data_IF_661653246338
#
_entry.id   IF_661653246338
#
_cell.length_a   1.000
_cell.length_b   1.000
_cell.length_c   1.000
_cell.angle_alpha   90.00
_cell.angle_beta   90.00
_cell.angle_gamma   90.00
#
_symmetry.space_group_name_H-M   'P 1'
#
loop_
_entity.id
_entity.type
_entity.pdbx_description
1 polymer ?
#
# COMPACT_ATOMS: atom_id res chain seq x y z
N UNK A 1 -21.41 33.04 -23.67
CA UNK A 1 -21.35 32.25 -22.61
C UNK A 1 -21.72 31.04 -23.05
N UNK A 2 -20.91 29.82 -23.07
CA UNK A 2 -21.15 28.52 -23.95
C UNK A 2 -22.23 27.91 -22.96
N UNK A 3 -22.83 26.69 -23.17
CA UNK A 3 -23.91 26.13 -22.49
C UNK A 3 -23.45 25.46 -21.70
N UNK A 4 -23.25 25.49 -20.56
CA UNK A 4 -22.88 24.71 -19.39
C UNK A 4 -23.37 23.15 -19.69
N UNK A 5 -22.27 21.95 -19.72
CA UNK A 5 -22.06 20.56 -19.57
C UNK A 5 -23.39 19.84 -19.10
N UNK A 6 -24.67 19.05 -19.08
CA UNK A 6 -25.49 18.65 -18.27
C UNK A 6 -25.04 17.81 -17.06
N UNK A 7 -23.84 17.35 -17.46
CA UNK A 7 -22.88 16.81 -16.25
C UNK A 7 -22.57 17.52 -15.44
N UNK A 8 -21.60 18.87 -15.88
CA UNK A 8 -21.35 19.97 -14.85
C UNK A 8 -22.97 20.73 -14.01
N UNK A 9 -24.08 21.04 -14.94
CA UNK A 9 -25.14 21.38 -14.29
C UNK A 9 -25.39 20.39 -13.18
N UNK A 10 -25.96 19.49 -13.35
CA UNK A 10 -26.28 18.24 -12.45
C UNK A 10 -25.28 17.97 -11.16
N UNK A 11 -24.20 17.86 -11.33
CA UNK A 11 -23.18 18.16 -10.23
C UNK A 11 -22.71 18.87 -9.49
N UNK A 12 -22.88 19.81 -10.27
CA UNK A 12 -23.03 21.83 -9.39
C UNK A 12 -23.75 21.42 -8.24
N UNK A 13 -25.10 21.28 -9.12
CA UNK A 13 -26.10 21.31 -8.10
C UNK A 13 -26.41 20.29 -6.54
N UNK A 14 -25.61 18.99 -7.19
CA UNK A 14 -26.12 18.17 -6.25
C UNK A 14 -25.06 18.30 -5.06
N UNK A 15 -23.71 18.87 -5.61
CA UNK A 15 -22.54 18.85 -4.59
C UNK A 15 -22.25 20.03 -4.19
N UNK A 16 -22.46 20.86 -4.32
CA UNK A 16 -22.41 22.45 -3.99
C UNK A 16 -23.06 22.73 -2.42
N UNK A 17 -24.12 21.47 -1.96
CA UNK A 17 -23.82 21.26 -0.34
C UNK A 17 -23.11 20.64 0.25
N UNK A 18 -22.19 20.40 -0.03
CA UNK A 18 -21.16 19.21 0.42
C UNK A 18 -19.43 20.26 -0.12
N UNK A 19 -19.61 21.55 -0.43
CA UNK A 19 -18.98 22.34 -0.72
C UNK A 19 -17.93 22.09 -1.19
N UNK A 20 -18.67 20.92 -2.66
CA UNK A 20 -17.78 20.67 -3.90
C UNK A 20 -17.81 21.97 -5.12
N UNK A 21 -16.58 21.94 -5.35
CA UNK A 21 -16.51 23.25 -6.85
C UNK A 21 -16.15 22.65 -7.99
N UNK A 22 -16.78 22.62 -9.22
CA UNK A 22 -16.20 22.13 -10.22
C UNK A 22 -14.43 22.79 -10.73
N UNK A 23 -13.85 21.85 -11.15
CA UNK A 23 -12.31 22.39 -11.42
C UNK A 23 -12.23 22.72 -12.67
N UNK A 24 -12.58 21.02 -13.54
CA UNK A 24 -12.21 21.01 -14.77
C UNK A 24 -12.91 19.88 -15.76
N UNK A 25 -12.38 19.72 -16.93
CA UNK A 25 -12.63 18.93 -17.77
C UNK A 25 -11.66 17.76 -18.15
N UNK A 26 -11.26 17.00 -18.20
CA UNK A 26 -9.98 16.73 -18.75
C UNK A 26 -9.91 15.20 -19.24
N UNK A 27 -9.51 14.63 -20.49
CA UNK A 27 -9.32 13.26 -20.44
C UNK A 27 -10.47 12.13 -20.44
N UNK A 28 -11.71 13.24 -21.03
CA UNK A 28 -13.21 12.55 -20.67
C UNK A 28 -13.42 12.45 -19.88
N UNK A 29 -13.12 13.05 -18.20
CA UNK A 29 -13.48 13.70 -17.12
C UNK A 29 -13.55 14.59 -16.54
N UNK A 30 -15.04 14.56 -16.29
CA UNK A 30 -15.29 15.80 -15.17
C UNK A 30 -15.34 15.79 -13.61
N UNK A 31 -14.10 16.66 -12.86
CA UNK A 31 -13.68 16.75 -11.75
C UNK A 31 -14.40 18.13 -10.78
N UNK A 32 -14.66 17.26 -9.84
CA UNK A 32 -15.11 18.27 -8.66
C UNK A 32 -14.42 17.99 -7.72
N UNK A 33 -13.80 19.04 -6.97
CA UNK A 33 -12.74 19.41 -5.43
C UNK A 33 -13.28 19.84 -4.79
N UNK A 34 -12.84 19.78 -2.98
CA UNK A 34 -13.58 20.60 -2.21
C UNK A 34 -12.30 20.18 -1.24
N UNK A 35 -11.33 21.24 -0.36
CA UNK A 35 -10.84 21.44 0.82
C UNK A 35 -11.39 21.10 2.47
N UNK A 36 -11.11 19.99 3.00
CA UNK A 36 -11.60 19.65 4.21
C UNK A 36 -10.53 19.50 5.03
N UNK A 37 -10.14 20.21 6.05
CA UNK A 37 -9.09 19.97 6.97
C UNK A 37 -7.71 19.83 6.13
N UNK A 38 -7.03 20.64 5.19
CA UNK A 38 -6.23 20.43 4.84
C UNK A 38 -6.15 19.75 3.68
N UNK A 39 -7.31 18.55 3.34
CA UNK A 39 -7.03 17.65 2.12
C UNK A 39 -8.14 18.03 1.56
N UNK A 40 -7.82 17.83 -0.01
CA UNK A 40 -8.04 18.52 -0.70
C UNK A 40 -8.99 16.65 -1.53
N UNK A 41 -10.15 17.09 -1.03
CA UNK A 41 -11.46 15.90 -1.88
C UNK A 41 -11.54 15.98 -2.89
N UNK A 42 -11.78 14.95 -4.02
CA UNK A 42 -12.25 14.92 -5.25
C UNK A 42 -13.55 13.63 -5.63
N UNK A 43 -14.56 13.99 -6.26
CA UNK A 43 -15.63 13.68 -6.80
C UNK A 43 -15.61 13.83 -8.62
N UNK A 44 -15.59 12.79 -9.24
CA UNK A 44 -15.65 12.60 -10.89
C UNK A 44 -16.36 11.95 -11.26
N UNK A 45 -16.93 12.48 -12.33
CA UNK A 45 -17.91 11.31 -13.39
C UNK A 45 -17.08 10.97 -14.95
N UNK A 46 -16.41 10.07 -15.48
CA UNK A 46 -16.06 9.59 -16.31
C UNK A 46 -16.63 9.37 -17.36
N UNK A 47 -16.33 9.62 -18.43
CA UNK A 47 -17.26 9.18 -19.91
C UNK A 47 -16.40 8.29 -20.22
N UNK A 48 -16.89 7.08 -20.85
CA UNK A 48 -16.67 5.97 -21.48
C UNK A 48 -16.22 6.84 -23.07
N UNK A 49 -14.80 6.58 -23.59
CA UNK A 49 -14.17 6.64 -24.79
C UNK A 49 -15.36 5.12 -25.99
N UNK A 50 -15.64 4.41 -25.72
CA UNK A 50 -16.36 3.50 -27.09
C UNK A 50 -17.62 3.90 -27.03
N UNK A 51 -18.65 3.93 -26.06
CA UNK A 51 -20.06 3.99 -25.58
C UNK A 51 -20.74 5.22 -24.95
N UNK A 52 -22.04 5.74 -25.05
CA UNK A 52 -22.59 6.54 -23.94
C UNK A 52 -22.40 5.64 -22.53
N UNK A 53 -21.55 5.85 -22.09
CA UNK A 53 -21.58 5.49 -20.59
C UNK A 53 -20.90 6.00 -19.86
N UNK A 54 -21.27 6.34 -18.25
CA UNK A 54 -20.47 7.12 -17.04
C UNK A 54 -19.89 6.13 -16.33
N UNK A 55 -18.75 6.19 -15.45
CA UNK A 55 -18.02 6.03 -14.07
C UNK A 55 -18.07 6.88 -12.97
N UNK A 56 -18.47 6.71 -11.81
CA UNK A 56 -18.17 8.03 -10.92
C UNK A 56 -16.55 7.38 -10.25
N UNK A 57 -16.34 8.16 -9.54
CA UNK A 57 -14.40 8.12 -9.63
C UNK A 57 -14.16 8.90 -8.12
N UNK A 58 -13.93 8.67 -7.30
CA UNK A 58 -13.19 9.16 -5.69
C UNK A 58 -11.59 9.27 -5.98
N UNK A 59 -11.37 10.40 -5.24
CA UNK A 59 -9.89 10.61 -5.10
C UNK A 59 -9.41 11.54 -3.62
N UNK A 60 -8.08 12.06 -3.36
CA UNK A 60 -7.84 12.57 -2.47
C UNK A 60 -5.78 12.67 -2.82
N UNK A 61 -6.30 13.99 -2.44
CA UNK A 61 -4.57 14.59 -3.01
C UNK A 61 -4.13 14.30 -4.39
N UNK A 62 -5.00 14.39 -5.26
CA UNK A 62 -5.09 14.94 -6.68
C UNK A 62 -5.45 14.07 -7.73
N UNK A 63 -5.77 14.35 -9.29
CA UNK A 63 -6.08 13.33 -10.03
C UNK A 63 -4.81 12.53 -10.59
N UNK A 64 -5.05 11.37 -10.70
CA UNK A 64 -4.31 10.42 -11.54
C UNK A 64 -4.87 9.23 -11.49
N UNK A 65 -5.24 8.57 -10.67
CA UNK A 65 -5.65 7.29 -10.61
C UNK A 65 -7.05 7.04 -9.52
N UNK A 66 -7.87 6.42 -9.63
CA UNK A 66 -9.20 6.50 -8.56
C UNK A 66 -8.97 5.77 -7.60
N UNK A 67 -9.13 6.16 -6.51
CA UNK A 67 -8.97 5.21 -5.11
C UNK A 67 -10.08 4.59 -5.15
N UNK A 68 -11.31 5.14 -5.59
CA UNK A 68 -12.44 4.34 -5.53
C UNK A 68 -13.38 4.78 -6.75
N UNK A 69 -14.11 3.40 -7.31
CA UNK A 69 -14.84 3.83 -8.52
C UNK A 69 -16.54 3.02 -8.25
N UNK A 70 -17.52 3.32 -8.57
CA UNK A 70 -19.03 2.86 -8.47
C UNK A 70 -19.06 1.32 -7.43
N UNK A 71 -17.84 0.46 -8.17
CA UNK A 71 -18.21 -0.76 -7.86
C UNK A 71 -17.55 -0.76 -6.45
N UNK A 72 -16.41 -0.29 -6.01
CA UNK A 72 -15.12 -0.72 -4.67
C UNK A 72 -16.21 -0.02 -3.73
N UNK A 73 -17.31 1.02 -4.19
CA UNK A 73 -18.09 2.07 -3.01
C UNK A 73 -19.20 0.97 -2.34
N UNK A 74 -19.32 -0.11 -3.44
CA UNK A 74 -20.78 -0.60 -2.84
C UNK A 74 -20.83 -1.90 -2.82
N UNK A 75 -20.79 -2.83 -1.71
CA UNK A 75 -20.49 -3.95 -1.51
C UNK A 75 -21.86 -4.50 -2.01
N UNK A 76 -22.59 -4.33 -2.86
CA UNK A 76 -23.80 -4.87 -3.63
C UNK A 76 -23.55 -5.31 -4.77
N UNK A 77 -23.93 -6.43 -4.70
CA UNK A 77 -24.11 -7.09 -6.20
C UNK A 77 -24.61 -6.38 -7.42
N UNK A 78 -25.72 -5.44 -7.03
CA UNK A 78 -26.69 -5.29 -7.86
C UNK A 78 -25.96 -3.82 -8.39
N UNK A 79 -24.67 -3.56 -7.85
CA UNK A 79 -24.11 -2.23 -8.36
C UNK A 79 -23.11 -2.40 -9.01
N UNK A 80 -22.80 -3.59 -9.77
CA UNK A 80 -21.40 -4.43 -9.86
C UNK A 80 -20.82 -3.87 -11.02
N UNK A 81 -21.25 -2.21 -11.64
CA UNK A 81 -20.63 -1.92 -12.98
C UNK A 81 -19.85 -0.81 -12.24
N UNK A 82 -18.66 -0.88 -13.73
CA UNK A 82 -18.07 -0.03 -14.11
C UNK A 82 -18.49 1.24 -14.29
N UNK A 83 -19.29 0.85 -15.81
CA UNK A 83 -19.50 2.08 -16.55
C UNK A 83 -21.57 1.68 -16.53
N UNK A 84 -22.17 3.21 -16.08
CA UNK A 84 -23.47 2.77 -16.52
C UNK A 84 -23.50 3.48 -17.87
N UNK A 85 -24.51 2.44 -19.06
CA UNK A 85 -24.66 3.28 -19.93
C UNK A 85 -26.25 3.67 -20.40
N UNK A 86 -26.10 4.86 -21.41
CA UNK A 86 -27.18 5.68 -21.29
C UNK A 86 -27.45 5.28 -22.94
N UNK A 87 -28.95 6.00 -23.30
CA UNK A 87 -29.56 5.84 -24.57
C UNK A 87 -29.75 7.27 -25.27
N UNK A 88 -30.22 7.87 -24.33
CA UNK A 88 -30.81 9.19 -24.73
C UNK A 88 -31.23 10.13 -23.41
N UNK A 89 -30.98 11.66 -23.77
CA UNK A 89 -30.61 12.42 -22.69
C UNK A 89 -31.10 12.53 -21.87
N UNK A 90 -32.54 11.83 -21.61
CA UNK A 90 -33.06 11.35 -20.18
C UNK A 90 -32.50 10.18 -19.79
N UNK A 91 -31.87 9.08 -19.99
CA UNK A 91 -31.29 8.63 -19.57
C UNK A 91 -30.05 8.53 -18.90
N UNK A 92 -29.44 9.48 -19.96
CA UNK A 92 -28.57 10.27 -18.91
C UNK A 92 -28.19 10.98 -18.19
N UNK A 93 -29.57 11.61 -17.71
CA UNK A 93 -29.73 12.48 -16.18
C UNK A 93 -30.00 11.47 -15.12
N UNK A 94 -30.71 10.47 -15.78
CA UNK A 94 -31.33 9.37 -14.22
C UNK A 94 -29.79 8.49 -14.35
N UNK A 95 -29.02 7.96 -15.23
CA UNK A 95 -27.24 7.63 -14.98
C UNK A 95 -26.67 8.25 -14.10
N UNK A 96 -26.82 9.68 -14.18
CA UNK A 96 -25.89 10.74 -13.15
C UNK A 96 -26.55 11.13 -11.91
N UNK A 97 -27.94 11.14 -12.14
CA UNK A 97 -28.28 10.99 -10.45
C UNK A 97 -28.02 9.77 -9.49
N UNK A 98 -27.87 8.69 -10.46
CA UNK A 98 -28.01 7.48 -9.76
C UNK A 98 -26.46 7.44 -9.21
N UNK A 99 -25.70 7.61 -9.96
CA UNK A 99 -24.05 7.68 -9.46
C UNK A 99 -24.03 8.55 -8.49
N UNK A 100 -24.73 10.05 -8.26
CA UNK A 100 -24.71 11.43 -7.40
C UNK A 100 -25.14 10.23 -5.86
N UNK A 101 -26.31 9.70 -6.50
CA UNK A 101 -26.98 9.24 -5.30
C UNK A 101 -25.75 8.09 -4.49
N UNK A 102 -25.29 7.53 -4.72
CA UNK A 102 -23.75 6.27 -4.46
C UNK A 102 -23.26 7.47 -4.06
N UNK A 103 -22.62 8.85 -4.96
CA UNK A 103 -21.40 9.80 -4.13
C UNK A 103 -21.93 10.30 -3.09
N UNK A 104 -22.81 10.40 -2.47
CA UNK A 104 -23.80 11.58 -1.38
C UNK A 104 -23.76 10.35 -0.20
N UNK A 105 -24.56 8.79 -0.79
CA UNK A 105 -24.66 7.87 0.11
C UNK A 105 -23.62 7.40 0.94
N UNK A 106 -22.61 6.88 -0.10
CA UNK A 106 -21.04 6.36 0.51
C UNK A 106 -20.32 7.10 0.23
N UNK A 107 -19.78 7.94 -0.92
CA UNK A 107 -19.15 8.45 -1.22
C UNK A 107 -18.19 9.44 -0.31
N UNK A 108 -18.81 10.07 -0.15
CA UNK A 108 -18.18 11.17 0.86
C UNK A 108 -18.23 11.06 2.53
N UNK A 109 -18.84 10.08 2.92
CA UNK A 109 -18.14 9.73 4.27
C UNK A 109 -16.81 8.66 4.11
N UNK A 110 -16.33 7.95 2.66
CA UNK A 110 -15.74 7.28 2.24
C UNK A 110 -14.32 8.21 2.00
N UNK A 111 -14.46 9.94 1.24
CA UNK A 111 -13.38 10.54 1.62
C UNK A 111 -13.04 11.09 3.04
N UNK A 112 -14.17 11.25 3.77
CA UNK A 112 -13.41 11.52 4.86
C UNK A 112 -12.99 10.43 6.22
N UNK A 113 -13.11 9.14 5.58
CA UNK A 113 -12.29 8.25 6.27
C UNK A 113 -11.13 7.87 6.03
N UNK A 114 -10.68 8.75 3.93
CA UNK A 114 -9.15 8.22 3.35
C UNK A 114 -8.59 9.71 3.82
N UNK A 115 -9.51 10.44 4.14
CA UNK A 115 -8.53 11.95 4.85
C UNK A 115 -7.85 11.79 6.49
N UNK A 116 -8.75 10.94 7.18
CA UNK A 116 -8.35 10.78 8.84
C UNK A 116 -7.70 9.87 8.38
N UNK A 117 -7.13 8.44 7.44
CA UNK A 117 -6.39 7.60 7.74
C UNK A 117 -5.08 8.03 7.16
N UNK A 118 -4.93 8.70 6.78
CA UNK A 118 -3.74 9.73 5.94
C UNK A 118 -3.26 10.99 6.93
N UNK A 119 -4.34 11.50 7.58
CA UNK A 119 -3.09 11.93 9.05
C UNK A 119 -3.24 10.88 9.57
N UNK A 120 -3.68 10.10 10.20
CA UNK A 120 -3.52 9.29 10.89
C UNK A 120 -2.21 8.56 9.90
N UNK A 121 -1.73 7.85 9.26
CA UNK A 121 -0.41 8.04 8.43
C UNK A 121 0.62 9.12 8.57
N UNK A 122 0.35 10.12 8.47
CA UNK A 122 1.05 11.42 8.46
C UNK A 122 1.80 11.38 9.96
N UNK A 123 0.91 11.48 10.73
CA UNK A 123 1.19 11.88 12.06
C UNK A 123 1.89 10.30 12.93
N UNK A 124 1.56 8.57 11.97
CA UNK A 124 2.15 7.98 13.08
C UNK A 124 3.48 7.96 12.59
N UNK A 125 4.45 7.01 13.53
CA UNK A 125 5.61 7.09 13.56
C UNK A 125 6.15 6.53 12.27
N UNK A 126 7.91 7.09 12.16
CA UNK A 126 8.36 6.68 10.66
C UNK A 126 9.55 6.33 11.04
N UNK A 127 10.10 5.12 10.42
CA UNK A 127 11.67 5.36 10.88
C UNK A 127 12.29 6.35 10.40
N UNK A 128 13.14 6.85 11.10
CA UNK A 128 14.66 8.04 10.71
C UNK A 128 15.72 7.64 9.50
N UNK A 129 15.86 8.83 9.05
CA UNK A 129 17.60 8.53 8.15
C UNK A 129 17.93 8.29 9.33
N UNK A 130 18.28 8.21 10.95
CA UNK A 130 19.30 7.35 11.25
C UNK A 130 19.19 5.82 12.01
N UNK A 131 17.87 5.56 12.21
CA UNK A 131 17.60 4.47 12.52
C UNK A 131 17.70 3.80 11.15
N UNK A 132 17.92 4.19 10.00
CA UNK A 132 17.77 3.36 8.70
C UNK A 132 19.39 2.80 8.74
N UNK A 133 20.52 4.32 8.86
CA UNK A 133 22.10 4.43 8.49
C UNK A 133 22.13 3.22 9.77
N UNK A 134 21.99 3.85 10.75
CA UNK A 134 22.26 2.41 12.20
C UNK A 134 22.39 1.00 11.61
N UNK A 135 20.83 0.73 11.41
CA UNK A 135 20.17 -0.70 11.01
C UNK A 135 21.67 -0.69 9.79
N UNK A 136 21.75 -0.57 9.03
CA UNK A 136 22.32 -0.59 7.07
C UNK A 136 24.27 -0.77 8.33
N UNK A 137 24.41 -0.42 8.77
CA UNK A 137 26.06 -0.34 9.82
C UNK A 137 26.46 -0.72 10.47
N UNK A 138 25.36 -1.15 11.57
CA UNK A 138 25.90 -1.97 12.43
C UNK A 138 25.03 -3.42 12.88
N UNK A 139 24.11 -3.57 11.77
CA UNK A 139 23.13 -4.88 11.84
C UNK A 139 23.99 -5.98 12.14
N UNK A 140 25.07 -6.70 11.80
CA UNK A 140 25.41 -7.92 12.66
C UNK A 140 25.81 -7.90 13.14
N UNK A 141 26.44 -6.47 13.91
CA UNK A 141 26.91 -6.22 15.72
C UNK A 141 25.52 -6.17 16.75
N UNK A 142 25.09 -5.30 16.25
CA UNK A 142 22.99 -5.56 16.90
C UNK A 142 22.84 -6.68 17.22
N UNK A 143 22.57 -7.96 15.80
CA UNK A 143 22.31 -8.98 16.06
C UNK A 143 23.20 -9.86 16.79
N UNK A 144 24.23 -9.69 16.93
CA UNK A 144 25.63 -10.61 17.81
C UNK A 144 25.19 -10.40 19.04
N UNK A 145 24.86 -8.86 19.41
CA UNK A 145 24.55 -8.73 21.06
C UNK A 145 23.01 -8.86 21.56
N UNK A 146 22.38 -9.31 20.30
CA UNK A 146 20.99 -9.31 20.96
C UNK A 146 21.17 -10.79 21.14
N UNK A 147 21.76 -11.92 20.26
CA UNK A 147 21.41 -13.20 20.39
C UNK A 147 22.55 -13.74 21.56
N UNK A 148 23.72 -12.96 21.95
CA UNK A 148 24.35 -13.01 23.06
C UNK A 148 23.83 -13.18 24.59
N UNK A 149 22.71 -11.72 24.26
CA UNK A 149 21.99 -11.37 25.56
C UNK A 149 20.84 -12.41 26.21
N UNK A 150 20.20 -12.71 25.07
CA UNK A 150 19.10 -14.24 25.60
C UNK A 150 20.00 -15.47 25.34
N UNK A 151 21.23 -15.68 25.37
CA UNK A 151 21.68 -17.21 25.01
C UNK A 151 20.96 -18.02 24.18
N UNK A 152 21.02 -17.03 22.94
CA UNK A 152 20.25 -18.21 21.72
C UNK A 152 21.05 -18.58 20.88
N UNK A 153 22.14 -18.99 20.92
CA UNK A 153 23.12 -19.93 19.96
C UNK A 153 22.67 -21.12 19.63
N UNK A 154 22.30 -21.15 18.25
CA UNK A 154 21.80 -22.55 18.17
C UNK A 154 20.22 -22.37 18.10
N UNK A 155 19.37 -21.48 18.42
CA UNK A 155 17.72 -21.58 18.80
C UNK A 155 17.41 -21.60 17.22
N UNK A 156 16.25 -22.77 16.80
CA UNK A 156 15.37 -22.56 15.83
C UNK A 156 14.65 -21.33 15.24
N UNK A 157 14.54 -20.71 14.33
CA UNK A 157 14.17 -19.59 13.76
C UNK A 157 12.73 -19.15 14.15
N UNK A 158 11.63 -20.19 14.41
CA UNK A 158 10.75 -19.88 15.22
C UNK A 158 10.67 -19.85 16.51
N UNK A 159 11.86 -20.16 17.25
CA UNK A 159 11.73 -19.48 18.51
C UNK A 159 12.29 -17.68 18.45
N UNK A 160 12.87 -17.89 17.59
CA UNK A 160 14.00 -16.26 17.37
C UNK A 160 12.76 -15.39 17.32
N UNK A 161 11.97 -16.01 16.43
CA UNK A 161 10.57 -14.96 16.14
C UNK A 161 9.79 -14.94 17.11
N UNK A 162 9.42 -16.14 18.38
CA UNK A 162 8.50 -15.82 19.43
C UNK A 162 9.15 -14.79 20.46
N UNK A 163 10.48 -14.49 20.40
CA UNK A 163 11.51 -13.75 21.21
C UNK A 163 11.44 -12.32 20.62
N UNK A 164 11.61 -12.17 19.82
CA UNK A 164 11.44 -10.95 18.79
C UNK A 164 9.98 -10.23 19.11
N UNK A 165 9.02 -11.72 18.82
CA UNK A 165 7.62 -10.94 19.41
C UNK A 165 7.62 -10.40 20.72
N UNK A 166 7.87 -11.20 21.55
CA UNK A 166 7.86 -11.00 22.98
C UNK A 166 8.64 -9.21 23.61
N UNK A 167 9.49 -9.35 23.26
CA UNK A 167 10.48 -8.28 22.94
C UNK A 167 9.66 -6.73 22.77
N UNK A 168 9.01 -6.97 21.24
CA UNK A 168 8.19 -6.20 21.04
C UNK A 168 6.84 -5.72 21.83
N UNK A 169 6.35 -6.56 22.07
CA UNK A 169 5.38 -6.69 23.77
C UNK A 169 5.62 -5.93 24.48
N UNK A 170 6.83 -6.07 24.75
CA UNK A 170 7.60 -5.76 26.07
C UNK A 170 8.03 -4.30 26.12
N UNK A 171 7.72 -3.61 24.54
CA UNK A 171 8.04 -2.15 24.68
C UNK A 171 6.74 -1.61 23.98
N UNK A 172 5.50 -2.07 24.22
CA UNK A 172 4.02 -1.38 23.73
C UNK A 172 3.48 -0.61 24.78
N UNK A 173 3.32 0.82 24.03
CA UNK A 173 2.92 1.33 24.97
C UNK A 173 4.07 2.99 25.37
N UNK A 174 5.15 2.43 24.87
CA UNK A 174 6.49 3.45 25.37
C UNK A 174 6.07 4.32 24.22
N UNK A 175 7.02 5.73 24.71
CA UNK A 175 7.56 6.36 23.46
C UNK A 175 8.09 6.27 22.46
N UNK A 176 7.63 6.49 21.51
CA UNK A 176 8.55 6.18 20.37
C UNK A 176 10.30 6.66 19.73
N UNK A 177 10.09 7.63 20.69
CA UNK A 177 11.19 8.31 20.77
C UNK A 177 12.09 7.52 21.58
N UNK A 178 12.12 6.66 22.85
CA UNK A 178 12.59 6.18 23.52
C UNK A 178 12.93 4.62 22.72
N UNK A 179 11.49 4.22 22.34
CA UNK A 179 12.09 2.47 21.47
C UNK A 179 13.23 2.79 20.22
N UNK A 180 13.40 3.73 19.85
CA UNK A 180 14.21 3.55 18.36
C UNK A 180 15.23 2.62 18.27
N UNK A 181 15.96 2.58 19.02
CA UNK A 181 17.46 2.19 19.05
C UNK A 181 16.84 0.33 19.60
N UNK A 182 15.72 0.06 20.12
CA UNK A 182 15.47 -1.39 20.31
C UNK A 182 15.10 -2.10 18.98
N UNK A 183 13.75 -0.84 18.25
CA UNK A 183 13.34 -1.39 16.75
C UNK A 183 14.51 -1.45 16.22
N UNK A 184 15.73 -0.45 16.22
CA UNK A 184 16.44 -0.87 14.97
C UNK A 184 17.16 -2.48 15.51
N UNK A 185 17.86 -2.29 16.57
CA UNK A 185 18.02 -3.91 16.88
C UNK A 185 17.60 -5.30 16.48
N UNK A 186 15.78 -5.54 16.79
CA UNK A 186 15.17 -6.34 16.50
C UNK A 186 14.57 -6.35 15.46
N UNK A 187 14.77 -5.18 14.35
CA UNK A 187 14.69 -5.47 12.54
C UNK A 187 16.05 -5.80 12.20
N UNK A 188 17.37 -5.35 13.01
CA UNK A 188 18.58 -6.65 12.57
C UNK A 188 18.76 -7.75 12.67
N UNK A 189 17.67 -8.32 13.81
CA UNK A 189 17.86 -10.09 14.01
C UNK A 189 17.07 -10.29 12.83
N UNK A 190 16.09 -9.75 12.83
CA UNK A 190 14.78 -10.13 11.82
C UNK A 190 15.19 -10.48 10.08
N UNK A 191 16.27 -9.09 9.95
CA UNK A 191 16.54 -9.00 8.13
C UNK A 191 17.62 -10.22 8.04
N UNK A 192 18.77 -10.18 9.05
CA UNK A 192 19.64 -11.24 8.78
C UNK A 192 19.29 -12.42 8.86
N UNK A 193 17.80 -13.12 9.53
CA UNK A 193 17.09 -13.95 9.76
C UNK A 193 16.87 -14.69 8.13
N UNK A 194 15.96 -13.46 7.59
CA UNK A 194 15.80 -13.51 6.22
C UNK A 194 16.76 -13.56 5.58
N UNK A 195 17.49 -13.26 5.35
CA UNK A 195 18.95 -12.96 4.09
C UNK A 195 19.68 -14.81 4.19
N UNK A 196 19.62 -15.31 5.89
CA UNK A 196 19.92 -16.86 6.43
C UNK A 196 19.28 -17.53 5.21
N UNK A 197 18.01 -17.35 5.09
CA UNK A 197 17.10 -18.26 4.75
C UNK A 197 16.49 -18.46 3.41
N UNK A 198 16.55 -16.68 3.18
CA UNK A 198 15.93 -16.72 1.23
C UNK A 198 17.32 -16.08 0.81
N UNK A 199 18.56 -16.36 1.08
CA UNK A 199 19.64 -15.53 0.59
C UNK A 199 19.35 -13.75 0.82
N UNK A 200 19.95 -13.02 0.09
CA UNK A 200 19.82 -11.59 -0.39
C UNK A 200 20.90 -10.41 0.27
N UNK A 201 20.77 -9.58 0.34
CA UNK A 201 21.97 -8.62 1.01
C UNK A 201 20.74 -7.71 1.79
N UNK A 202 21.98 -6.94 2.41
CA UNK A 202 21.33 -5.14 2.89
C UNK A 202 21.88 -4.86 2.19
N UNK A 203 21.03 -3.50 1.56
CA UNK A 203 20.88 -2.72 0.79
C UNK A 203 20.74 -1.03 1.72
N UNK A 204 21.25 0.25 1.03
CA UNK A 204 21.05 1.18 1.46
C UNK A 204 21.35 2.38 0.36
N UNK A 205 19.86 2.99 0.15
CA UNK A 205 19.97 4.06 -1.18
C UNK A 205 20.21 5.91 -0.32
N UNK A 206 21.10 5.81 -0.77
CA UNK A 206 21.89 7.16 -0.40
C UNK A 206 20.91 8.43 -0.93
N UNK A 207 20.26 8.01 -1.69
CA UNK A 207 19.16 9.43 -2.21
C UNK A 207 18.34 9.44 -1.19
N UNK A 208 17.86 8.45 -0.72
CA UNK A 208 16.81 8.25 0.12
C UNK A 208 17.38 8.55 1.85
N UNK A 209 17.90 7.95 1.94
CA UNK A 209 18.41 7.52 3.34
C UNK A 209 18.00 6.43 3.96
N UNK A 210 17.58 4.96 2.58
CA UNK A 210 16.78 4.27 3.49
C UNK A 210 17.75 2.88 3.21
N UNK A 211 17.73 2.23 4.31
CA UNK A 211 17.80 0.34 4.43
C UNK A 211 16.97 -0.57 4.42
N UNK A 212 16.85 -1.31 3.42
CA UNK A 212 15.95 -2.87 3.20
C UNK A 212 16.91 -3.72 3.13
N UNK A 213 16.24 -5.38 3.26
CA UNK A 213 16.67 -6.40 2.36
C UNK A 213 16.66 -6.44 1.85
N UNK A 214 17.47 -6.44 -0.10
CA UNK A 214 17.29 -6.91 -0.94
C UNK A 214 17.22 -8.10 -1.15
N UNK A 215 15.94 -9.13 -1.19
CA UNK A 215 16.03 -10.53 -1.58
C UNK A 215 15.76 -10.71 -3.20
N UNK A 216 16.68 -11.14 -3.39
CA UNK A 216 16.39 -11.35 -5.43
C UNK A 216 15.62 -11.76 -6.05
N UNK A 217 14.94 -12.77 -5.26
CA UNK A 217 13.91 -13.66 -6.37
C UNK A 217 12.68 -12.90 -5.43
N UNK A 218 12.44 -12.27 -4.96
CA UNK A 218 10.87 -11.14 -4.53
C UNK A 218 11.06 -9.98 -4.39
N UNK A 219 11.62 -9.20 -3.47
CA UNK A 219 11.43 -7.69 -3.47
C UNK A 219 11.98 -6.47 -2.26
N UNK A 220 12.81 -5.84 -2.11
CA UNK A 220 13.39 -4.90 -1.63
C UNK A 220 11.98 -4.92 -0.32
N UNK A 221 12.69 -5.68 1.11
CA UNK A 221 11.55 -5.70 2.19
C UNK A 221 12.35 -4.69 3.39
N UNK A 222 11.14 -3.83 3.52
CA UNK A 222 11.54 -2.56 4.62
C UNK A 222 11.28 -3.09 5.99
N UNK A 223 12.38 -3.73 6.77
CA UNK A 223 12.13 -4.44 7.99
C UNK A 223 11.71 -3.29 9.35
N UNK A 224 12.27 -2.30 8.92
CA UNK A 224 12.12 -1.12 10.42
C UNK A 224 10.27 -0.86 10.30
N UNK A 225 9.95 -0.42 8.87
CA UNK A 225 8.81 -0.59 9.08
C UNK A 225 7.57 -2.05 9.43
N UNK A 226 7.97 -2.76 9.20
CA UNK A 226 7.01 -3.94 9.47
C UNK A 226 7.21 -3.47 11.07
N UNK A 227 8.23 -3.43 11.95
CA UNK A 227 8.59 -3.29 12.91
C UNK A 227 7.61 -2.59 13.95
N UNK A 228 7.72 -1.22 13.23
CA UNK A 228 7.21 0.30 13.88
C UNK A 228 5.17 0.20 13.45
N UNK A 229 5.11 -0.73 12.21
CA UNK A 229 3.68 -0.96 11.94
C UNK A 229 3.04 -2.04 13.09
N UNK A 230 3.83 -2.86 13.47
CA UNK A 230 3.67 -4.19 14.19
C UNK A 230 3.30 -3.73 16.23
N UNK A 231 4.49 -2.74 16.09
CA UNK A 231 4.30 -1.86 17.13
C UNK A 231 3.31 -0.76 17.51
N UNK A 232 3.04 -0.13 16.69
CA UNK A 232 2.24 1.29 16.47
C UNK A 232 0.75 0.73 16.61
N UNK A 233 0.60 -0.46 15.98
CA UNK A 233 -0.92 -1.48 15.97
C UNK A 233 -0.75 -2.22 17.53
N UNK A 234 -0.51 -2.53 18.20
CA UNK A 234 -0.59 -3.03 19.30
C UNK A 234 -0.29 -4.65 18.63
N UNK A 235 0.49 -4.82 17.46
CA UNK A 235 -0.06 -6.60 17.05
C UNK A 235 1.41 -6.92 16.64
N UNK A 236 2.08 -7.06 17.45
CA UNK A 236 3.11 -7.96 17.62
C UNK A 236 3.08 -9.58 16.77
N UNK A 237 2.06 -9.96 16.79
CA UNK A 237 1.78 -11.00 15.67
C UNK A 237 1.85 -10.83 14.04
N UNK A 238 1.95 -9.68 13.65
CA UNK A 238 2.24 -9.13 12.07
C UNK A 238 3.86 -9.23 12.07
N UNK A 239 4.48 -9.15 12.81
CA UNK A 239 6.33 -9.54 12.22
C UNK A 239 6.01 -10.99 11.83
N UNK A 240 5.67 -11.80 12.23
CA UNK A 240 5.59 -13.49 12.32
C UNK A 240 5.01 -13.81 11.25
N UNK A 241 3.78 -13.29 11.03
CA UNK A 241 2.86 -13.02 9.62
C UNK A 241 3.50 -12.38 8.68
N UNK A 242 4.16 -11.64 8.94
CA UNK A 242 5.40 -11.09 7.32
C UNK A 242 6.43 -11.37 7.41
N UNK A 243 7.34 -12.20 8.31
CA UNK A 243 7.97 -13.23 8.04
C UNK A 243 7.73 -14.75 7.26
N UNK A 244 6.33 -15.02 7.52
CA UNK A 244 6.35 -15.96 6.91
C UNK A 244 5.47 -16.05 5.33
N UNK A 245 4.99 -14.81 5.49
CA UNK A 245 4.20 -14.33 3.90
C UNK A 245 5.47 -14.30 3.14
N UNK A 246 6.98 -13.82 3.35
CA UNK A 246 7.43 -13.43 2.19
C UNK A 246 8.51 -14.80 2.05
N UNK A 247 8.26 -15.25 3.50
CA UNK A 247 9.16 -16.61 3.05
C UNK A 247 8.37 -17.38 2.17
N UNK A 248 7.10 -17.10 2.44
CA UNK A 248 5.88 -18.76 1.34
C UNK A 248 5.63 -18.14 -0.13
N UNK A 249 6.01 -16.66 -0.44
CA UNK A 249 6.04 -16.05 -1.75
C UNK A 249 7.52 -17.16 -2.16
N UNK A 250 8.06 -16.85 -1.80
CA UNK A 250 9.63 -16.99 -2.56
C UNK A 250 9.46 -18.92 -2.68
N UNK A 251 9.44 -19.35 -1.75
CA UNK A 251 8.64 -20.89 -1.65
C UNK A 251 8.35 -21.50 -2.67
N UNK A 252 6.77 -20.44 -2.34
CA UNK A 252 6.11 -21.12 -3.39
C UNK A 252 6.46 -20.86 -5.23
N UNK A 253 6.92 -19.48 -5.26
CA UNK A 253 7.54 -18.99 -6.96
C UNK A 253 8.61 -20.22 -7.67
N UNK A 254 9.65 -20.29 -6.34
CA UNK A 254 10.64 -21.51 -6.87
C UNK A 254 9.80 -22.35 -7.07
N UNK A 255 8.99 -23.34 -6.41
CA UNK A 255 8.16 -24.17 -6.57
C UNK A 255 7.05 -24.78 -8.25
N UNK A 256 6.93 -22.98 -7.92
CA UNK A 256 6.34 -23.07 -9.75
C UNK A 256 6.92 -23.08 -10.51
N UNK A 257 8.37 -22.30 -10.71
CA UNK A 257 9.45 -22.56 -11.48
C UNK A 257 10.40 -23.95 -11.50
N UNK A 258 9.90 -24.95 -10.66
CA UNK A 258 10.73 -26.20 -10.80
C UNK A 258 9.68 -27.44 -11.77
N UNK A 259 7.90 -27.04 -11.38
CA UNK A 259 6.84 -27.32 -11.99
C UNK A 259 7.19 -26.44 -13.76
N UNK A 260 7.41 -26.12 -13.64
CA UNK A 260 7.27 -25.15 -15.05
C UNK A 260 8.27 -25.82 -16.10
N UNK A 261 9.67 -26.05 -15.61
CA UNK A 261 11.29 -26.02 -16.33
C UNK A 261 11.90 -26.66 -15.64
N UNK A 262 11.36 -28.29 -14.85
CA UNK A 262 12.23 -29.39 -14.10
C UNK A 262 12.47 -29.05 -12.79
N UNK A 263 12.61 -29.93 -12.13
CA UNK A 263 13.10 -30.40 -11.01
C UNK A 263 14.44 -29.69 -10.91
N UNK A 264 15.56 -29.65 -11.80
CA UNK A 264 17.25 -29.49 -12.07
C UNK A 264 17.12 -27.72 -12.25
N UNK A 265 15.82 -27.43 -12.15
CA UNK A 265 15.98 -26.05 -12.64
C UNK A 265 16.44 -25.17 -11.48
N UNK A 266 17.48 -24.26 -11.42
CA UNK A 266 17.78 -23.12 -10.70
C UNK A 266 17.12 -22.06 -11.14
N UNK A 267 17.15 -20.78 -9.39
CA UNK A 267 16.79 -19.91 -9.77
C UNK A 267 17.48 -18.65 -9.98
N UNK A 268 17.43 -17.95 -11.03
CA UNK A 268 18.56 -16.58 -11.68
C UNK A 268 18.75 -16.06 -10.27
N UNK A 269 19.96 -15.12 -10.39
CA UNK A 269 20.40 -14.45 -9.58
C UNK A 269 19.66 -13.11 -9.37
N UNK A 270 18.66 -12.89 -9.71
CA UNK A 270 17.77 -12.11 -9.52
C UNK A 270 16.20 -12.36 -10.30
N UNK A 271 15.37 -11.89 -9.87
CA UNK A 271 14.00 -12.52 -10.48
C UNK A 271 13.87 -11.73 -12.16
N UNK A 272 14.69 -10.54 -12.07
CA UNK A 272 14.48 -9.56 -13.38
C UNK A 272 14.98 -10.23 -14.41
N UNK A 273 16.60 -10.89 -14.34
CA UNK A 273 16.89 -11.65 -15.42
C UNK A 273 15.86 -12.41 -16.24
N UNK A 274 14.71 -13.16 -15.07
CA UNK A 274 14.06 -14.64 -15.86
C UNK A 274 12.95 -13.69 -17.10
N UNK A 275 12.74 -11.92 -16.57
CA UNK A 275 12.17 -11.71 -17.37
C UNK A 275 13.10 -10.81 -18.60
N UNK A 276 13.97 -10.53 -18.92
CA UNK A 276 14.75 -10.40 -20.15
C UNK A 276 14.98 -11.89 -21.12
N UNK A 277 14.86 -13.02 -20.57
CA UNK A 277 15.63 -14.40 -21.02
C UNK A 277 14.25 -14.46 -22.15
N UNK A 278 12.76 -14.28 -21.30
CA UNK A 278 11.70 -14.19 -21.92
C UNK A 278 11.40 -13.66 -23.09
N UNK A 279 11.89 -12.33 -23.15
CA UNK A 279 11.48 -11.63 -24.20
C UNK A 279 12.67 -11.62 -25.16
N UNK A 280 13.61 -12.38 -24.92
CA UNK A 280 14.88 -12.63 -26.19
C UNK A 280 14.11 -13.96 -27.58
N UNK A 281 12.71 -14.75 -27.07
CA UNK A 281 12.37 -15.43 -27.49
C UNK A 281 11.35 -15.43 -28.29
N UNK A 282 11.65 -14.33 -29.29
CA UNK A 282 10.10 -14.17 -30.49
C UNK A 282 10.47 -13.85 -31.80
#
# INVERSE_FOLDING_TARGET
MGKKSVVVEIMEKRLSPYDFQYVDYNNLIWTFSREVEGVEQYIAIQKSQWENSYALNLYVYGVGLPIYRTKELINDPKYNWDFLSFNNQQDQREVLNKLLDVAEKYGIDKLNELANEKKVMVESPKPTTQMYKKLYEENAVLMKQFMSRINAVDLPEADILQLLKKELEEIQGEMYEDIQDKLVELASVYGNMLIKKLGGRWEYVKSSGKASVDIPLFCRCNILVDFIEAWQKGEENLIIKNFNHKCNEVINWVRQCRALYGEDWQPPETKYKMSLDNYGKI
#
